data_IF_115503426886
#
_entry.id   IF_115503426886
#
_cell.length_a   1.000
_cell.length_b   1.000
_cell.length_c   1.000
_cell.angle_alpha   90.00
_cell.angle_beta   90.00
_cell.angle_gamma   90.00
#
_symmetry.space_group_name_H-M   'P 1'
#
loop_
_entity.id
_entity.type
_entity.pdbx_description
1 polymer ?
#
# COMPACT_ATOMS: atom_id res chain seq x y z
N UNK A 1 0.97 -9.03 -7.52
CA UNK A 1 1.82 -9.01 -8.31
C UNK A 1 1.11 -8.71 -9.86
N UNK A 2 1.20 -7.82 -10.31
CA UNK A 2 1.30 -7.04 -11.75
C UNK A 2 1.57 -8.10 -12.51
N UNK A 3 0.91 -8.10 -13.68
CA UNK A 3 1.30 -8.75 -15.26
C UNK A 3 1.95 -7.82 -15.96
N UNK A 4 3.30 -8.19 -16.39
CA UNK A 4 4.34 -6.50 -17.60
C UNK A 4 3.14 -6.42 -18.33
N UNK A 5 1.98 -6.71 -19.01
CA UNK A 5 1.04 -7.08 -19.94
C UNK A 5 -0.07 -6.72 -19.48
N UNK A 6 -0.55 -6.26 -18.02
CA UNK A 6 -1.57 -5.90 -17.84
C UNK A 6 -2.33 -4.85 -18.31
N UNK A 7 -3.46 -5.03 -18.12
CA UNK A 7 -4.16 -3.77 -19.48
C UNK A 7 -5.17 -2.64 -18.20
N UNK A 8 -5.56 -1.76 -19.00
CA UNK A 8 -6.26 -1.00 -17.98
C UNK A 8 -7.85 -0.92 -19.55
N UNK A 9 -8.90 -1.15 -19.36
CA UNK A 9 -9.76 -1.49 -20.12
C UNK A 9 -10.75 -0.34 -20.35
N UNK A 10 -10.68 -0.14 -18.60
CA UNK A 10 -11.91 1.33 -19.00
C UNK A 10 -11.16 2.33 -17.96
N UNK A 11 -11.58 3.56 -18.25
CA UNK A 11 -10.95 4.54 -17.62
C UNK A 11 -12.25 5.86 -16.74
N UNK A 12 -13.08 5.33 -15.52
CA UNK A 12 -14.05 6.20 -15.15
C UNK A 12 -13.05 7.28 -14.79
N UNK A 13 -13.20 8.45 -14.39
CA UNK A 13 -11.85 9.88 -13.61
C UNK A 13 -12.52 9.56 -12.99
N UNK A 14 -14.13 9.34 -12.30
CA UNK A 14 -14.02 9.62 -10.75
C UNK A 14 -13.67 8.48 -9.83
N UNK A 15 -13.88 7.52 -9.96
CA UNK A 15 -12.88 6.24 -9.53
C UNK A 15 -11.59 6.31 -9.69
N UNK A 16 -10.85 6.63 -10.79
CA UNK A 16 -9.34 6.87 -10.53
C UNK A 16 -8.92 8.19 -9.51
N UNK A 17 -9.62 9.15 -9.70
CA UNK A 17 -9.39 10.73 -8.70
C UNK A 17 -9.43 9.54 -7.21
N UNK A 18 -10.85 8.78 -7.14
CA UNK A 18 -11.03 8.77 -5.56
C UNK A 18 -10.34 7.69 -5.42
N UNK A 19 -9.66 6.71 -6.09
CA UNK A 19 -8.63 5.73 -5.31
C UNK A 19 -7.42 6.60 -5.03
N UNK A 20 -6.52 7.27 -5.88
CA UNK A 20 -5.56 7.71 -5.86
C UNK A 20 -4.77 8.35 -4.29
N UNK A 21 -5.51 8.60 -2.98
CA UNK A 21 -5.58 9.23 -2.03
C UNK A 21 -5.58 7.83 -0.79
N UNK A 22 -5.82 6.51 -1.41
CA UNK A 22 -5.41 5.16 -1.02
C UNK A 22 -3.74 4.58 -1.20
N UNK A 23 -4.00 4.74 -2.86
CA UNK A 23 -2.95 4.41 -3.58
C UNK A 23 -1.58 5.04 -3.25
N UNK A 24 -0.87 5.23 -2.10
CA UNK A 24 0.58 5.75 -2.44
C UNK A 24 1.61 4.86 -2.60
N UNK A 25 2.12 4.46 -3.45
CA UNK A 25 2.84 3.68 -3.86
C UNK A 25 4.51 4.36 -4.02
N UNK A 26 4.39 5.26 -3.45
CA UNK A 26 5.58 6.32 -3.02
C UNK A 26 5.61 6.27 -1.70
N UNK A 27 5.08 5.46 -1.29
CA UNK A 27 5.22 4.93 0.45
C UNK A 27 6.23 3.81 0.86
N UNK A 28 6.58 2.69 -0.46
CA UNK A 28 7.52 2.09 -0.67
C UNK A 28 9.16 2.55 -0.07
N UNK A 29 9.45 3.31 -0.74
CA UNK A 29 10.21 4.36 -1.34
C UNK A 29 10.84 5.32 0.32
N UNK A 30 9.38 5.90 0.08
CA UNK A 30 9.25 7.03 1.12
C UNK A 30 9.78 7.03 2.59
N UNK A 31 10.88 8.00 3.00
CA UNK A 31 11.26 7.79 3.91
C UNK A 31 10.36 8.44 5.14
N UNK A 32 9.78 9.32 4.58
CA UNK A 32 8.46 9.90 5.64
C UNK A 32 7.14 9.71 5.14
N UNK A 33 6.06 9.82 5.83
CA UNK A 33 4.48 9.69 5.51
C UNK A 33 4.13 11.20 5.04
N UNK A 34 3.57 11.26 4.32
CA UNK A 34 2.84 12.89 3.98
C UNK A 34 2.36 13.10 5.23
N UNK A 35 2.36 14.82 5.77
CA UNK A 35 2.53 15.21 6.65
C UNK A 35 3.61 14.89 7.74
N UNK A 36 4.44 13.88 7.81
CA UNK A 36 4.85 13.48 8.76
C UNK A 36 5.88 14.74 9.54
N UNK A 37 6.41 15.20 10.33
CA UNK A 37 7.62 16.14 10.77
C UNK A 37 8.85 15.24 10.70
N UNK A 38 9.26 15.24 10.03
CA UNK A 38 10.92 14.49 10.11
C UNK A 38 12.25 14.96 9.88
N UNK A 39 12.96 14.86 10.81
CA UNK A 39 14.61 14.82 10.84
C UNK A 39 15.25 13.89 10.10
N UNK A 40 16.25 14.69 9.44
CA UNK A 40 17.16 13.81 8.54
C UNK A 40 18.49 14.23 8.55
N UNK A 41 19.35 13.19 8.89
CA UNK A 41 20.84 13.36 8.69
C UNK A 41 21.45 12.56 8.02
N UNK A 42 21.84 13.35 7.08
CA UNK A 42 22.53 12.61 6.57
C UNK A 42 24.60 12.37 6.72
N UNK A 43 24.93 11.44 6.60
CA UNK A 43 26.58 11.26 7.16
C UNK A 43 27.41 10.64 6.23
N UNK A 44 28.63 10.68 5.62
CA UNK A 44 29.39 9.95 5.33
C UNK A 44 30.48 9.39 6.54
N UNK A 45 30.67 8.22 6.34
CA UNK A 45 31.41 7.29 7.61
C UNK A 45 31.85 8.14 9.12
N UNK A 46 30.18 8.65 9.22
CA UNK A 46 30.44 9.44 10.91
C UNK A 46 30.17 10.70 10.81
N UNK A 47 30.88 11.74 9.49
CA UNK A 47 30.78 12.80 8.90
C UNK A 47 30.05 13.39 8.83
N UNK A 48 28.98 14.40 9.25
CA UNK A 48 27.49 14.69 9.04
C UNK A 48 27.45 16.04 7.72
N UNK A 49 27.05 15.53 6.59
CA UNK A 49 26.79 16.17 5.42
C UNK A 49 26.30 17.16 5.53
N UNK A 50 24.77 16.80 6.27
CA UNK A 50 23.89 17.38 5.94
C UNK A 50 22.73 17.12 6.94
N UNK A 51 21.72 17.90 7.41
CA UNK A 51 20.63 18.23 8.64
C UNK A 51 19.53 18.90 7.87
N UNK A 52 18.33 17.82 8.03
CA UNK A 52 17.19 19.14 7.14
C UNK A 52 16.01 18.38 7.92
N UNK A 53 15.30 19.26 8.43
CA UNK A 53 14.16 19.34 9.27
C UNK A 53 12.94 19.64 8.15
N UNK A 54 11.98 18.89 7.72
CA UNK A 54 11.30 18.92 7.08
C UNK A 54 9.73 20.01 7.34
N UNK A 55 10.26 20.90 8.44
CA UNK A 55 9.16 21.67 8.66
C UNK A 55 9.10 23.46 7.86
N UNK A 56 9.12 23.45 7.06
CA UNK A 56 9.86 25.01 6.73
C UNK A 56 9.85 25.81 7.38
N UNK A 57 10.94 26.26 7.45
CA UNK A 57 11.56 28.10 8.12
C UNK A 57 12.15 27.48 9.58
N UNK A 58 12.21 26.19 9.67
CA UNK A 58 12.37 25.46 10.90
C UNK A 58 14.64 25.21 11.18
N UNK A 59 15.30 26.39 11.39
CA UNK A 59 16.74 25.78 11.88
C UNK A 59 16.68 24.63 13.03
N UNK A 60 17.03 23.53 12.63
CA UNK A 60 16.51 22.36 14.13
C UNK A 60 17.11 22.74 15.45
N UNK A 61 18.54 23.88 14.91
CA UNK A 61 19.06 23.93 16.28
C UNK A 61 20.04 22.73 16.40
N UNK A 62 20.02 21.61 15.66
CA UNK A 62 20.41 20.24 16.27
C UNK A 62 22.07 20.34 15.79
N UNK A 63 22.96 20.45 16.22
CA UNK A 63 24.57 20.25 16.19
C UNK A 63 24.62 18.94 16.20
N UNK A 64 25.08 17.97 15.09
CA UNK A 64 26.07 16.84 15.35
C UNK A 64 26.77 17.11 14.45
N UNK A 65 28.10 17.26 15.37
CA UNK A 65 29.73 16.63 14.60
C UNK A 65 29.64 15.22 13.98
N UNK A 66 29.52 14.07 14.55
CA UNK A 66 29.80 13.43 14.11
C UNK A 66 28.47 12.34 14.44
N UNK A 67 28.45 10.94 13.38
CA UNK A 67 27.93 9.80 13.91
C UNK A 67 28.63 8.56 14.17
N UNK A 68 29.07 8.32 15.70
CA UNK A 68 29.62 7.37 15.53
C UNK A 68 28.80 6.43 16.01
N UNK A 69 27.05 6.33 16.26
CA UNK A 69 26.21 4.85 16.39
C UNK A 69 25.11 6.03 16.07
N UNK A 70 24.57 5.37 14.48
CA UNK A 70 23.11 5.86 13.97
C UNK A 70 21.86 5.78 14.65
N UNK A 71 21.99 4.72 15.18
CA UNK A 71 20.49 4.20 16.35
C UNK A 71 20.69 4.46 17.39
N UNK A 72 21.71 4.78 18.28
CA UNK A 72 21.62 5.83 20.17
C UNK A 72 21.29 7.34 19.03
N UNK A 73 21.66 7.81 18.54
CA UNK A 73 21.42 9.20 17.67
C UNK A 73 20.34 9.47 17.36
N UNK A 74 19.42 8.26 16.24
CA UNK A 74 18.60 8.15 16.23
C UNK A 74 17.29 8.41 17.50
N UNK A 75 17.68 7.39 18.13
CA UNK A 75 16.78 7.85 19.51
C UNK A 75 16.70 8.79 20.49
N UNK A 76 17.80 9.38 20.75
CA UNK A 76 18.09 10.60 21.50
C UNK A 76 17.75 11.63 21.16
N UNK A 77 17.73 11.81 19.66
CA UNK A 77 16.97 12.97 19.01
C UNK A 77 15.21 12.67 19.33
N UNK A 78 14.99 11.25 18.63
CA UNK A 78 13.48 10.91 19.15
C UNK A 78 13.02 11.67 20.00
N UNK A 79 13.52 10.71 21.08
CA UNK A 79 13.13 11.69 22.90
C UNK A 79 12.76 12.40 22.59
N UNK A 80 13.66 13.66 21.99
CA UNK A 80 13.06 15.31 22.51
C UNK A 80 11.76 15.65 22.09
N UNK A 81 10.93 14.83 21.24
CA UNK A 81 9.18 14.54 21.52
C UNK A 81 9.17 15.82 20.19
N UNK A 82 10.80 16.05 19.50
CA UNK A 82 10.63 17.23 18.65
C UNK A 82 10.09 16.88 17.03
N UNK A 83 10.16 15.40 16.60
CA UNK A 83 9.68 14.91 15.36
C UNK A 83 9.05 13.73 15.40
N UNK A 84 8.32 13.67 14.82
CA UNK A 84 7.29 12.39 14.85
C UNK A 84 8.71 11.40 13.91
N UNK A 85 9.42 11.37 13.53
CA UNK A 85 10.62 10.38 12.90
C UNK A 85 11.97 11.12 12.59
N UNK A 86 12.96 10.68 13.29
CA UNK A 86 14.29 10.93 12.84
C UNK A 86 15.10 9.76 11.88
N UNK A 87 15.33 10.48 11.25
CA UNK A 87 16.35 9.45 9.94
C UNK A 87 17.96 9.72 10.25
N UNK A 88 18.86 8.75 10.18
CA UNK A 88 20.05 8.91 10.31
C UNK A 88 20.74 8.11 9.50
N UNK A 89 21.06 8.80 8.19
CA UNK A 89 21.31 8.06 6.97
C UNK A 89 22.96 8.03 6.59
N UNK A 90 23.77 6.94 5.97
CA UNK A 90 24.73 6.87 5.53
C UNK A 90 24.91 6.95 4.25
N UNK A 91 25.25 8.00 3.70
CA UNK A 91 25.84 8.06 1.78
C UNK A 91 26.52 6.99 1.79
N UNK A 92 27.17 6.29 1.80
CA UNK A 92 27.89 4.92 1.30
C UNK A 92 26.70 4.09 1.02
N UNK A 93 25.79 3.76 2.13
CA UNK A 93 24.70 3.10 1.71
C UNK A 93 23.71 3.05 1.00
N UNK A 94 23.38 4.70 0.68
CA UNK A 94 22.51 4.64 -0.46
C UNK A 94 23.26 4.61 -1.73
N UNK A 95 24.43 4.91 -1.92
CA UNK A 95 24.99 4.81 -2.98
C UNK A 95 25.40 3.28 -3.41
N UNK A 96 25.33 2.22 -2.29
CA UNK A 96 25.50 0.63 -2.75
C UNK A 96 23.89 0.41 -3.17
N UNK A 97 23.25 0.96 -2.34
CA UNK A 97 21.60 0.78 -2.85
C UNK A 97 21.49 1.32 -4.11
N UNK A 98 22.09 2.07 -4.49
CA UNK A 98 21.57 2.42 -6.20
C UNK A 98 22.30 1.84 -7.09
N UNK A 99 23.74 1.48 -6.72
CA UNK A 99 24.54 0.39 -7.60
C UNK A 99 23.70 -1.08 -7.86
N UNK A 100 23.43 -1.60 -6.60
CA UNK A 100 22.82 -3.09 -6.71
C UNK A 100 21.59 -2.86 -7.50
N UNK A 101 20.55 -1.91 -7.54
CA UNK A 101 19.46 -1.87 -7.94
C UNK A 101 19.45 -1.01 -9.66
N UNK A 102 20.94 -0.56 -9.96
CA UNK A 102 21.02 -0.50 -11.35
C UNK A 102 21.94 -1.32 -12.54
N UNK A 103 22.30 -2.50 -11.16
CA UNK A 103 22.82 -3.30 -12.18
C UNK A 103 21.52 -4.26 -13.17
N UNK A 104 22.44 -4.70 -14.45
CA UNK A 104 21.59 -4.95 -15.71
C UNK A 104 20.95 -6.11 -15.34
N UNK A 105 21.38 -7.07 -14.58
CA UNK A 105 20.40 -8.24 -14.26
C UNK A 105 19.55 -7.81 -13.33
N UNK A 106 19.03 -6.96 -13.11
CA UNK A 106 17.55 -6.76 -12.15
C UNK A 106 16.79 -6.28 -12.93
N UNK A 107 17.28 -5.50 -14.15
CA UNK A 107 16.75 -4.64 -15.03
C UNK A 107 15.28 -5.45 -15.63
N UNK A 108 15.32 -6.88 -15.42
CA UNK A 108 13.98 -7.45 -15.56
C UNK A 108 13.49 -7.87 -14.86
N UNK A 109 13.24 -7.66 -13.53
CA UNK A 109 12.76 -7.12 -12.35
C UNK A 109 11.15 -7.09 -12.56
N UNK A 110 9.84 -7.44 -12.79
CA UNK A 110 8.84 -6.73 -12.42
C UNK A 110 8.55 -5.60 -11.77
N UNK A 111 7.90 -4.90 -11.62
CA UNK A 111 8.03 -3.10 -11.07
C UNK A 111 7.37 -3.85 -9.20
N UNK A 112 7.27 -4.91 -9.12
CA UNK A 112 6.74 -5.18 -7.89
C UNK A 112 7.92 -5.65 -6.93
N UNK A 113 8.77 -6.44 -8.03
CA UNK A 113 10.01 -7.28 -7.27
C UNK A 113 11.21 -6.13 -7.38
N UNK A 114 11.26 -5.14 -7.76
CA UNK A 114 12.23 -3.42 -8.34
C UNK A 114 11.92 -2.95 -6.68
N UNK A 115 10.54 -2.94 -6.21
CA UNK A 115 10.18 -1.88 -4.96
C UNK A 115 10.45 -2.49 -4.23
N UNK A 116 9.97 -4.37 -3.94
CA UNK A 116 10.76 -5.28 -3.06
C UNK A 116 12.31 -4.78 -2.73
N UNK A 117 12.98 -4.86 -3.79
CA UNK A 117 14.31 -5.30 -3.76
C UNK A 117 15.34 -3.74 -3.25
N UNK A 118 14.19 -2.92 -3.38
CA UNK A 118 14.91 -2.12 -3.11
C UNK A 118 14.46 -1.32 -1.71
N UNK A 119 13.16 -1.74 -0.98
CA UNK A 119 12.41 -1.99 0.12
C UNK A 119 13.98 -2.82 1.15
N UNK A 120 14.11 -4.15 0.95
CA UNK A 120 15.10 -5.14 1.31
C UNK A 120 16.43 -4.41 1.42
N UNK A 121 16.82 -3.50 0.53
CA UNK A 121 18.20 -2.90 0.38
C UNK A 121 17.85 -1.32 1.28
N UNK A 122 17.27 -0.93 1.11
CA UNK A 122 17.06 0.28 2.28
C UNK A 122 16.96 -0.51 3.82
N UNK A 123 16.04 -0.89 3.82
CA UNK A 123 15.89 -0.81 4.88
C UNK A 123 16.41 -2.34 5.51
N UNK A 124 17.79 -3.27 5.30
CA UNK A 124 17.70 -4.30 5.47
C UNK A 124 18.84 -4.71 6.82
N UNK A 125 18.14 -3.41 7.86
CA UNK A 125 18.36 -3.55 9.00
C UNK A 125 19.96 -3.14 9.49
N UNK A 126 20.67 -2.76 8.80
CA UNK A 126 22.27 -2.09 8.75
C UNK A 126 22.02 -0.54 9.34
N UNK A 127 23.08 -0.58 10.12
CA UNK A 127 23.53 0.97 10.38
C UNK A 127 23.32 2.12 9.37
N UNK A 128 23.54 1.50 7.92
CA UNK A 128 23.06 2.91 6.48
C UNK A 128 22.36 3.16 6.51
N UNK A 129 21.04 3.04 7.49
CA UNK A 129 19.62 3.71 7.22
C UNK A 129 19.44 3.57 8.44
N UNK A 130 18.60 4.22 9.28
CA UNK A 130 18.58 4.19 10.23
C UNK A 130 17.22 5.12 10.42
N UNK A 131 16.06 4.55 10.86
CA UNK A 131 14.43 5.73 11.35
C UNK A 131 13.81 5.08 13.06
N UNK A 132 13.85 6.21 13.54
CA UNK A 132 13.14 6.00 14.77
C UNK A 132 12.02 7.22 15.06
N UNK A 133 10.93 6.64 15.19
CA UNK A 133 10.45 5.05 15.02
C UNK A 133 11.05 4.33 13.53
N UNK A 134 11.30 2.96 13.94
CA UNK A 134 11.26 1.99 12.62
C UNK A 134 10.12 2.51 11.71
N UNK A 135 10.57 2.48 10.41
CA UNK A 135 9.72 2.01 9.40
C UNK A 135 8.64 0.66 9.47
N UNK A 136 7.22 0.96 9.51
CA UNK A 136 6.56 -0.38 9.44
C UNK A 136 6.99 -1.37 7.76
N UNK A 137 7.17 -2.31 8.53
CA UNK A 137 7.04 -2.94 7.89
C UNK A 137 5.97 -3.59 6.53
N UNK A 138 5.07 -2.79 6.47
CA UNK A 138 3.26 -2.98 6.28
C UNK A 138 3.02 -1.66 5.42
N UNK A 139 2.37 -2.06 4.87
CA UNK A 139 1.65 -0.96 3.88
C UNK A 139 -0.07 -1.12 4.47
N UNK A 140 -0.81 -0.40 5.29
CA UNK A 140 -1.41 0.10 6.07
C UNK A 140 -2.22 -1.60 6.64
N UNK A 141 -1.13 -1.89 7.45
CA UNK A 141 -0.85 -3.07 8.58
C UNK A 141 -1.17 -4.34 6.84
N UNK A 142 -0.41 -4.48 6.12
CA UNK A 142 -0.74 -6.17 4.93
C UNK A 142 1.06 -5.49 4.86
N UNK A 143 1.72 -6.99 5.11
CA UNK A 143 2.94 -7.02 4.73
C UNK A 143 2.90 -7.14 3.45
N UNK A 144 4.39 -7.24 2.62
CA UNK A 144 3.97 -8.02 0.72
C UNK A 144 3.99 -9.44 1.39
N UNK A 145 4.32 -10.09 2.19
CA UNK A 145 4.48 -11.74 2.16
C UNK A 145 3.08 -12.14 2.71
N UNK A 146 2.09 -11.18 3.21
CA UNK A 146 0.66 -11.06 3.31
C UNK A 146 -0.33 -10.80 2.22
N UNK A 147 0.00 -10.18 1.17
CA UNK A 147 -1.00 -9.61 0.06
C UNK A 147 -0.39 -10.82 -1.07
N UNK A 148 1.01 -11.37 -1.23
CA UNK A 148 1.29 -12.66 -1.84
C UNK A 148 0.54 -13.88 -0.78
N UNK A 149 0.03 -13.82 -0.30
CA UNK A 149 -0.51 -15.11 0.43
C UNK A 149 -1.91 -15.11 -0.19
N UNK A 150 -2.53 -13.76 0.37
CA UNK A 150 -3.96 -13.52 -0.32
C UNK A 150 -3.92 -13.74 -2.04
N UNK A 151 -3.05 -13.14 -2.19
CA UNK A 151 -3.36 -13.40 -3.89
C UNK A 151 -2.83 -15.11 -3.98
N UNK A 152 -2.20 -15.30 -4.05
CA UNK A 152 -1.88 -16.90 -3.89
C UNK A 152 -3.19 -17.79 -3.40
N UNK A 153 -4.02 -17.81 -2.89
CA UNK A 153 -5.11 -18.06 -2.25
C UNK A 153 -6.27 -18.47 -3.67
N UNK A 154 -6.11 -16.87 -3.85
CA UNK A 154 -7.57 -16.70 -5.34
C UNK A 154 -7.03 -18.00 -6.29
N UNK A 155 -8.01 -18.44 -6.76
CA UNK A 155 -8.33 -19.15 -7.82
C UNK A 155 -7.10 -18.73 -9.32
N UNK A 156 -7.00 -20.02 -9.91
CA UNK A 156 -5.87 -19.45 -11.00
C UNK A 156 -6.33 -18.47 -12.39
N UNK A 157 -7.58 -18.72 -12.02
CA UNK A 157 -8.38 -17.45 -12.64
C UNK A 157 -9.38 -17.03 -11.79
N UNK A 158 -9.53 -15.73 -11.33
CA UNK A 158 -10.47 -14.98 -10.73
C UNK A 158 -10.79 -13.98 -11.03
N UNK A 159 -11.83 -13.40 -10.59
CA UNK A 159 -12.18 -11.70 -10.48
C UNK A 159 -12.50 -11.18 -9.02
N UNK A 160 -11.81 -10.03 -9.00
CA UNK A 160 -12.03 -9.49 -7.43
C UNK A 160 -13.01 -7.95 -7.70
N UNK A 161 -13.84 -8.00 -6.91
CA UNK A 161 -14.58 -6.62 -6.90
C UNK A 161 -14.41 -5.75 -6.08
N UNK A 162 -14.20 -4.18 -6.02
CA UNK A 162 -14.68 -3.50 -4.87
C UNK A 162 -15.52 -2.09 -4.98
N UNK A 163 -16.91 -2.52 -4.44
CA UNK A 163 -17.78 -1.01 -4.64
C UNK A 163 -17.30 -0.40 -3.26
N UNK A 164 -17.19 1.17 -3.38
CA UNK A 164 -16.87 1.85 -2.30
C UNK A 164 -18.22 2.93 -2.41
N UNK A 165 -19.19 3.42 -1.28
CA UNK A 165 -20.44 4.18 -1.45
C UNK A 165 -20.11 5.19 -0.75
N UNK A 166 -20.28 6.71 -1.31
CA UNK A 166 -20.73 7.88 -0.38
C UNK A 166 -22.11 7.97 -0.68
N UNK A 167 -22.91 7.83 0.32
CA UNK A 167 -24.03 7.23 0.38
C UNK A 167 -24.81 6.42 -0.54
N UNK A 168 -25.61 6.85 -1.47
CA UNK A 168 -26.21 6.16 -2.66
C UNK A 168 -25.69 6.51 -3.92
N UNK A 169 -24.27 7.01 -4.23
CA UNK A 169 -23.13 7.39 -5.29
C UNK A 169 -22.24 6.08 -5.05
N UNK A 170 -21.67 5.95 -6.24
CA UNK A 170 -20.79 5.11 -6.33
C UNK A 170 -19.46 5.86 -6.35
N UNK A 171 -18.33 5.73 -5.14
CA UNK A 171 -17.23 6.68 -5.07
C UNK A 171 -16.16 5.96 -5.82
N UNK A 172 -16.31 4.37 -5.89
CA UNK A 172 -15.12 3.63 -6.45
C UNK A 172 -15.76 2.61 -7.12
N UNK A 173 -15.59 1.82 -7.88
CA UNK A 173 -16.02 0.81 -8.45
C UNK A 173 -14.90 -0.15 -9.21
N UNK A 174 -14.38 -1.16 -8.85
CA UNK A 174 -12.95 -1.63 -9.30
C UNK A 174 -12.85 -2.29 -9.33
N UNK A 175 -12.71 -3.33 -10.74
CA UNK A 175 -12.40 -4.54 -10.31
C UNK A 175 -11.01 -5.19 -11.53
N UNK A 176 -10.22 -6.49 -10.52
CA UNK A 176 -9.84 -6.94 -10.86
C UNK A 176 -9.38 -8.01 -11.44
N UNK A 177 -9.29 -8.55 -12.67
CA UNK A 177 -8.36 -9.85 -12.77
C UNK A 177 -7.46 -10.20 -12.80
N UNK A 178 -7.38 -11.81 -12.39
CA UNK A 178 -6.23 -12.65 -11.70
C UNK A 178 -5.52 -13.41 -12.56
N UNK A 179 -4.91 -13.97 -13.27
CA UNK A 179 -4.43 -15.10 -13.79
C UNK A 179 -2.97 -15.52 -13.36
N UNK A 180 -3.27 -16.99 -12.51
CA UNK A 180 -1.63 -17.20 -11.96
C UNK A 180 -1.32 -16.57 -11.32
N UNK A 181 -2.27 -16.05 -10.22
CA UNK A 181 -1.91 -15.03 -8.91
C UNK A 181 -1.52 -13.70 -9.36
N UNK A 182 -1.50 -12.85 -10.65
CA UNK A 182 -1.07 -11.66 -11.25
C UNK A 182 -2.08 -10.83 -12.08
N UNK A 183 -2.53 -10.04 -11.55
CA UNK A 183 -3.50 -9.08 -12.06
C UNK A 183 -3.41 -9.04 -13.66
N UNK A 184 -4.02 -9.08 -14.41
CA UNK A 184 -3.72 -9.06 -16.25
C UNK A 184 -4.77 -8.11 -16.65
N UNK A 185 -5.72 -7.79 -15.87
CA UNK A 185 -6.84 -6.60 -15.86
C UNK A 185 -7.07 -5.80 -15.23
N UNK A 186 -7.20 -4.69 -14.80
CA UNK A 186 -8.05 -3.65 -14.19
C UNK A 186 -8.68 -2.99 -15.12
N UNK A 187 -10.25 -2.89 -14.58
CA UNK A 187 -11.53 -2.26 -15.02
C UNK A 187 -12.30 -1.74 -13.65
N UNK A 188 -13.61 -0.88 -14.07
CA UNK A 188 -14.41 0.28 -13.09
C UNK A 188 -15.75 -1.49 -13.52
N UNK A 189 -16.53 -0.21 -13.00
CA UNK A 189 -18.25 -1.33 -13.32
C UNK A 189 -18.79 -0.64 -14.19
N UNK A 190 -18.42 0.62 -14.68
CA UNK A 190 -18.69 1.59 -16.18
C UNK A 190 -18.25 -0.26 -17.37
N UNK A 191 -17.22 -0.86 -17.44
CA UNK A 191 -17.14 -2.08 -18.46
C UNK A 191 -18.50 -2.42 -19.05
N UNK A 192 -18.22 -2.83 -20.36
CA UNK A 192 -19.33 -3.13 -21.13
C UNK A 192 -19.69 -4.35 -21.23
N UNK A 193 -18.68 -5.16 -20.18
CA UNK A 193 -18.51 -6.73 -20.08
C UNK A 193 -19.79 -6.51 -18.30
N UNK A 194 -19.96 -5.45 -17.63
CA UNK A 194 -20.55 -5.77 -16.84
C UNK A 194 -21.83 -5.32 -16.84
N UNK A 195 -22.54 -4.39 -17.70
CA UNK A 195 -22.78 -3.40 -18.17
C UNK A 195 -24.53 -4.35 -18.53
N UNK A 196 -25.68 -3.79 -17.86
CA UNK A 196 -26.06 -2.87 -17.32
C UNK A 196 -25.70 -3.21 -15.77
N UNK A 197 -25.06 -2.15 -15.35
CA UNK A 197 -25.41 -2.44 -13.79
C UNK A 197 -25.94 -0.65 -13.06
N UNK A 198 -26.87 -1.18 -11.97
CA UNK A 198 -27.09 -0.41 -11.08
C UNK A 198 -26.65 -0.22 -9.72
N UNK A 199 -25.39 0.08 -9.39
CA UNK A 199 -24.62 0.55 -8.01
C UNK A 199 -25.50 0.43 -7.22
N UNK A 200 -25.74 -0.21 -6.00
CA UNK A 200 -26.74 -0.13 -4.92
C UNK A 200 -25.54 -0.37 -3.39
N UNK A 201 -25.23 0.17 -2.18
CA UNK A 201 -25.10 -0.51 -1.13
C UNK A 201 -25.76 -1.39 -0.59
N UNK A 202 -25.69 -2.74 -1.18
CA UNK A 202 -27.17 -3.60 -0.81
C UNK A 202 -26.37 -5.09 -0.56
N UNK A 203 -27.17 -6.19 -0.74
CA UNK A 203 -27.04 -7.39 -0.73
C UNK A 203 -27.82 -8.14 -2.12
N UNK A 204 -28.65 -7.77 -2.55
CA UNK A 204 -29.21 -8.04 -3.90
C UNK A 204 -28.18 -7.27 -5.20
N UNK A 205 -27.07 -6.16 -4.78
CA UNK A 205 -26.30 -5.72 -5.64
C UNK A 205 -25.23 -6.76 -6.01
N UNK A 206 -25.04 -6.90 -4.65
CA UNK A 206 -23.67 -8.00 -3.92
C UNK A 206 -23.93 -9.06 -5.44
N UNK A 207 -25.08 -9.65 -4.93
CA UNK A 207 -25.98 -10.95 -5.95
C UNK A 207 -25.55 -10.32 -7.34
N UNK A 208 -25.92 -9.42 -7.85
CA UNK A 208 -26.14 -8.95 -9.42
C UNK A 208 -24.72 -8.80 -9.49
N UNK A 209 -23.53 -8.23 -8.81
CA UNK A 209 -22.73 -7.95 -9.45
C UNK A 209 -20.93 -9.29 -9.36
N UNK A 210 -21.82 -10.13 -8.31
CA UNK A 210 -20.42 -11.21 -8.31
C UNK A 210 -21.43 -12.72 -9.73
N UNK A 211 -22.75 -12.41 -9.68
CA UNK A 211 -22.66 -13.00 -11.25
C UNK A 211 -22.52 -12.22 -12.18
N UNK A 212 -22.26 -10.95 -12.62
CA UNK A 212 -21.75 -10.51 -13.49
C UNK A 212 -20.00 -10.24 -13.94
N UNK A 213 -19.11 -10.34 -12.75
CA UNK A 213 -17.83 -10.96 -12.83
C UNK A 213 -17.39 -12.27 -13.66
N UNK A 214 -18.48 -13.12 -13.33
CA UNK A 214 -18.44 -14.39 -14.69
C UNK A 214 -18.36 -13.85 -16.02
N UNK A 215 -18.53 -12.61 -16.71
CA UNK A 215 -18.44 -12.29 -17.94
C UNK A 215 -16.55 -11.57 -17.79
N UNK A 216 -16.16 -11.65 -16.60
CA UNK A 216 -14.89 -11.28 -16.59
C UNK A 216 -13.85 -12.43 -16.40
N UNK A 217 -14.01 -12.98 -15.31
CA UNK A 217 -12.94 -14.17 -14.90
C UNK A 217 -13.94 -14.68 -13.91
N UNK A 218 -14.12 -16.06 -13.30
CA UNK A 218 -14.91 -16.69 -11.83
C UNK A 218 -14.55 -15.74 -11.05
N UNK A 219 -15.92 -15.57 -10.16
CA UNK A 219 -15.92 -14.24 -9.37
C UNK A 219 -15.31 -15.41 -7.98
N UNK A 220 -14.45 -14.49 -7.08
CA UNK A 220 -13.80 -14.87 -6.05
C UNK A 220 -13.63 -14.21 -4.47
N UNK A 221 -13.75 -12.59 -4.75
CA UNK A 221 -14.35 -11.79 -3.74
C UNK A 221 -14.71 -10.44 -4.68
N UNK A 222 -16.38 -10.52 -3.32
CA UNK A 222 -16.58 -9.11 -3.64
C UNK A 222 -17.05 -8.33 -2.27
N UNK A 223 -16.48 -7.01 -2.20
CA UNK A 223 -16.66 -6.24 -1.03
C UNK A 223 -17.41 -4.92 -1.83
N UNK A 224 -18.34 -4.54 -1.10
CA UNK A 224 -19.03 -2.89 -1.07
C UNK A 224 -19.27 -2.67 0.28
N UNK A 225 -19.37 -1.27 0.55
CA UNK A 225 -18.72 -0.72 1.82
C UNK A 225 -18.97 0.55 1.61
N UNK A 226 -19.76 1.55 2.84
CA UNK A 226 -19.61 2.79 3.12
C UNK A 226 -18.07 2.94 3.05
N UNK A 227 -17.78 4.75 2.27
CA UNK A 227 -16.82 5.11 2.20
C UNK A 227 -15.95 5.38 3.64
N UNK A 228 -16.70 5.44 4.48
CA UNK A 228 -16.03 5.82 5.82
C UNK A 228 -15.53 4.49 6.29
N UNK A 229 -16.13 3.35 5.98
CA UNK A 229 -15.36 1.91 6.62
C UNK A 229 -14.73 1.39 5.55
N UNK A 230 -14.58 2.27 4.45
CA UNK A 230 -13.30 1.79 3.78
C UNK A 230 -11.94 2.65 4.27
N UNK A 231 -12.48 3.44 4.31
CA UNK A 231 -10.73 4.03 4.67
C UNK A 231 -10.86 3.94 6.19
N UNK A 232 -11.35 3.60 7.37
CA UNK A 232 -11.55 2.74 8.52
C UNK A 232 -10.85 1.51 8.35
N UNK A 233 -11.36 0.62 7.44
CA UNK A 233 -10.56 -0.64 7.20
C UNK A 233 -9.53 -0.88 6.68
N UNK A 234 -8.85 0.10 5.81
CA UNK A 234 -7.89 0.42 5.04
C UNK A 234 -6.90 0.50 6.52
N UNK A 235 -6.91 1.44 7.84
CA UNK A 235 -6.28 1.85 9.08
C UNK A 235 -6.48 0.58 9.81
N UNK A 236 -7.72 -0.27 9.66
CA UNK A 236 -7.45 -1.31 10.84
C UNK A 236 -6.13 -2.42 11.05
N UNK A 237 -6.04 -2.91 12.31
CA UNK A 237 -4.78 -3.58 12.46
C UNK A 237 -5.21 -5.04 12.54
N UNK A 238 -6.68 -5.36 12.98
CA UNK A 238 -7.83 -6.38 12.84
C UNK A 238 -8.80 -5.92 11.76
N UNK A 239 -8.33 -6.19 10.39
CA UNK A 239 -9.11 -6.22 9.09
C UNK A 239 -10.43 -6.86 9.09
N UNK A 240 -10.95 -8.14 9.16
CA UNK A 240 -11.60 -8.91 9.59
C UNK A 240 -12.66 -8.77 10.84
N UNK A 241 -12.17 -8.20 11.69
CA UNK A 241 -13.22 -7.77 12.65
C UNK A 241 -13.86 -6.25 12.70
N UNK A 242 -12.83 -5.46 11.94
CA UNK A 242 -13.78 -4.09 11.26
C UNK A 242 -14.61 -4.53 10.02
N UNK A 243 -14.47 -5.26 9.12
CA UNK A 243 -15.68 -6.03 8.06
C UNK A 243 -16.89 -6.72 8.89
N UNK A 244 -16.46 -7.34 9.43
CA UNK A 244 -17.42 -8.32 10.61
C UNK A 244 -18.65 -7.00 11.27
N UNK A 245 -17.88 -6.00 12.23
CA UNK A 245 -19.00 -5.33 12.43
C UNK A 245 -19.44 -4.39 11.63
N UNK A 246 -19.25 -4.13 10.32
CA UNK A 246 -19.55 -3.49 9.14
C UNK A 246 -20.85 -4.02 8.37
N UNK A 247 -20.26 -5.48 8.55
CA UNK A 247 -21.22 -6.00 8.25
C UNK A 247 -22.65 -6.29 9.02
N UNK A 248 -22.26 -6.48 10.45
CA UNK A 248 -23.45 -6.37 11.29
C UNK A 248 -24.51 -5.60 11.08
N UNK A 249 -24.02 -4.49 11.02
CA UNK A 249 -24.23 -2.31 11.29
C UNK A 249 -24.99 -2.40 9.35
N UNK A 250 -24.58 -3.62 8.64
CA UNK A 250 -25.56 -3.42 7.45
C UNK A 250 -24.58 -2.07 6.74
N UNK A 251 -23.45 -1.55 6.97
CA UNK A 251 -22.78 -0.69 6.36
C UNK A 251 -21.34 -1.29 4.97
N UNK A 252 -22.06 -2.76 5.19
CA UNK A 252 -20.31 -3.39 4.10
C UNK A 252 -21.34 -4.84 4.06
N UNK A 253 -20.75 -4.88 2.42
CA UNK A 253 -21.47 -6.49 2.37
C UNK A 253 -20.41 -7.07 1.66
N UNK A 254 -19.62 -8.59 2.13
CA UNK A 254 -18.55 -9.29 1.93
C UNK A 254 -19.35 -10.36 1.06
N UNK A 255 -18.64 -11.17 -0.28
CA UNK A 255 -18.56 -12.26 -0.58
C UNK A 255 -16.85 -12.85 -0.95
N UNK A 256 -16.82 -13.80 -0.65
CA UNK A 256 -15.78 -14.39 -0.89
C UNK A 256 -16.12 -16.50 -1.08
N UNK A 257 -15.62 -16.46 -2.32
CA UNK A 257 -15.39 -17.77 -2.72
C UNK A 257 -15.07 -18.99 -1.82
N UNK A 258 -13.86 -18.68 -0.95
CA UNK A 258 -13.27 -19.08 0.16
C UNK A 258 -13.19 -18.51 1.23
N UNK A 259 -13.99 -18.57 2.44
CA UNK A 259 -14.02 -18.05 3.60
C UNK A 259 -12.81 -18.14 4.46
N UNK A 260 -11.80 -19.28 3.83
CA UNK A 260 -10.57 -19.29 4.48
C UNK A 260 -9.46 -18.07 4.60
N UNK A 261 -9.73 -17.64 3.19
CA UNK A 261 -9.12 -15.88 2.73
C UNK A 261 -9.08 -15.08 3.94
N UNK A 262 -9.97 -14.80 4.95
CA UNK A 262 -10.48 -13.93 5.46
C UNK A 262 -9.19 -14.31 7.23
N UNK A 263 -9.19 -15.99 7.19
CA UNK A 263 -8.54 -16.64 8.17
C UNK A 263 -6.88 -16.06 7.96
N UNK A 264 -6.68 -15.19 7.72
CA UNK A 264 -5.20 -14.91 7.26
C UNK A 264 -4.52 -13.70 7.07
N UNK A 265 -5.94 -12.97 7.61
CA UNK A 265 -5.58 -11.16 7.33
C UNK A 265 -5.51 -10.92 9.21
#
# INVERSE_FOLDING_TARGET
MIDPNWSVVDLDPVTWRNIGPFINVAQYVCAAQPGEHGLFILHDDGRVLKIVDTRPGARSGVKVDRVSDARALAKDLYARGQWDRVHVINQQHLARVGHVTGASAKRSLHLDGYYQLVYDLIWDGSAGYVAEPPKPPHWQHWTLGQIAQFVGRLPKSAAVALGVFDGVRLNIGLVLEFKCGNIVRVTTFEAPALQPLDPGLSPVFLDELWRRLANIAPPAAVLLCEQTVFAEWIMAEDKVAHLVRAMHDGTAWLRLLDHSVLAAV
#
